data_IF_916106405812
#
_entry.id   IF_916106405812
#
_cell.length_a   1.000
_cell.length_b   1.000
_cell.length_c   1.000
_cell.angle_alpha   90.00
_cell.angle_beta   90.00
_cell.angle_gamma   90.00
#
_symmetry.space_group_name_H-M   'P 1'
#
loop_
_entity.id
_entity.type
_entity.pdbx_description
1 polymer ?
#
# COMPACT_ATOMS: atom_id res chain seq x y z
N UNK A 1 12.98 -26.97 5.63
CA UNK A 1 13.44 -26.83 3.88
C UNK A 1 14.01 -25.69 3.21
N UNK A 2 15.17 -26.35 2.53
CA UNK A 2 15.54 -25.00 1.49
C UNK A 2 14.55 -24.57 0.24
N UNK A 3 14.36 -23.42 0.39
CA UNK A 3 13.50 -23.14 -1.20
C UNK A 3 14.52 -23.58 -2.26
N UNK A 4 14.23 -24.27 -3.16
CA UNK A 4 14.66 -24.57 -4.67
C UNK A 4 14.82 -23.01 -5.32
N UNK A 5 16.53 -22.69 -5.58
CA UNK A 5 16.23 -21.71 -6.22
C UNK A 5 16.95 -21.57 -7.89
N UNK A 6 17.15 -22.91 -7.92
CA UNK A 6 17.41 -23.24 -9.12
C UNK A 6 16.88 -22.45 -10.40
N UNK A 7 15.74 -22.29 -10.41
CA UNK A 7 14.63 -21.43 -11.17
C UNK A 7 14.60 -20.41 -11.21
N UNK A 8 15.92 -19.45 -10.28
CA UNK A 8 16.16 -17.99 -10.03
C UNK A 8 15.90 -17.07 -11.33
N UNK A 9 16.31 -17.76 -12.65
CA UNK A 9 16.73 -16.81 -13.87
C UNK A 9 15.73 -17.22 -14.87
N UNK A 10 14.63 -17.97 -14.66
CA UNK A 10 13.40 -18.46 -15.26
C UNK A 10 12.46 -17.01 -15.52
N UNK A 11 12.50 -16.51 -16.54
CA UNK A 11 11.28 -15.70 -16.83
C UNK A 11 10.18 -15.79 -16.35
N UNK A 12 9.55 -17.12 -16.87
CA UNK A 12 8.35 -17.29 -16.13
C UNK A 12 8.28 -17.36 -14.86
N UNK A 13 9.00 -17.18 -13.92
CA UNK A 13 8.50 -16.68 -12.53
C UNK A 13 8.47 -15.14 -11.95
N UNK A 14 8.64 -14.39 -12.84
CA UNK A 14 8.36 -12.80 -13.17
C UNK A 14 7.29 -12.23 -14.12
N UNK A 15 7.00 -13.31 -14.70
CA UNK A 15 6.16 -12.82 -16.16
C UNK A 15 4.60 -12.09 -14.76
N UNK A 16 4.48 -12.40 -13.30
CA UNK A 16 3.61 -11.73 -12.58
C UNK A 16 4.28 -10.40 -12.36
N UNK A 17 5.35 -10.71 -12.48
CA UNK A 17 6.19 -8.82 -11.95
C UNK A 17 5.54 -7.93 -12.80
N UNK A 18 5.66 -8.37 -14.53
CA UNK A 18 5.43 -7.46 -15.15
C UNK A 18 4.09 -6.69 -15.73
N UNK A 19 3.43 -7.63 -15.10
CA UNK A 19 2.07 -7.26 -15.00
C UNK A 19 1.37 -6.64 -13.66
N UNK A 20 2.30 -6.38 -12.53
CA UNK A 20 1.86 -5.57 -11.37
C UNK A 20 2.58 -4.41 -11.51
N UNK A 21 1.23 -3.45 -11.19
CA UNK A 21 1.29 -2.10 -11.22
C UNK A 21 2.75 -1.43 -10.29
N UNK A 22 2.96 -0.43 -9.82
CA UNK A 22 4.16 -0.33 -9.21
C UNK A 22 3.36 -0.28 -7.68
N UNK A 23 1.89 0.13 -7.69
CA UNK A 23 1.62 0.03 -6.23
C UNK A 23 1.76 -1.09 -5.99
N UNK A 24 0.99 -2.36 -6.79
CA UNK A 24 1.14 -3.88 -6.16
C UNK A 24 2.26 -4.36 -6.32
N UNK A 25 3.72 -4.03 -6.95
CA UNK A 25 4.48 -4.13 -6.65
C UNK A 25 4.97 -3.51 -5.11
N UNK A 26 4.98 -2.82 -4.71
CA UNK A 26 5.09 -1.92 -3.53
C UNK A 26 4.27 -2.59 -2.36
N UNK A 27 3.22 -3.28 -2.47
CA UNK A 27 2.15 -3.76 -1.39
C UNK A 27 3.19 -5.59 -1.40
N UNK A 28 3.31 -5.88 -2.61
CA UNK A 28 4.28 -7.19 -2.47
C UNK A 28 5.57 -7.01 -1.67
N UNK A 29 6.26 -6.03 -1.76
CA UNK A 29 7.68 -5.61 -0.91
C UNK A 29 6.96 -5.37 0.56
N UNK A 30 6.03 -4.60 0.93
CA UNK A 30 5.55 -3.98 2.53
C UNK A 30 5.37 -5.64 2.72
N UNK A 31 4.47 -6.78 2.55
CA UNK A 31 3.94 -7.37 2.90
C UNK A 31 4.39 -8.57 3.42
N UNK A 32 6.17 -8.64 3.20
CA UNK A 32 7.10 -9.67 2.80
C UNK A 32 8.53 -9.21 3.65
N UNK A 33 7.92 -7.92 4.12
CA UNK A 33 8.61 -7.35 5.35
C UNK A 33 8.28 -7.61 6.73
N UNK A 34 9.18 -8.56 7.43
CA UNK A 34 8.49 -8.64 8.79
C UNK A 34 8.93 -7.46 9.68
N UNK A 35 9.02 -6.69 9.67
CA UNK A 35 8.98 -5.25 10.30
C UNK A 35 7.79 -4.66 10.28
N UNK A 36 7.04 -4.70 9.00
CA UNK A 36 5.61 -4.19 8.76
C UNK A 36 5.04 -5.04 9.41
N UNK A 37 5.20 -6.55 9.22
CA UNK A 37 4.15 -7.15 9.36
C UNK A 37 4.07 -7.30 11.50
N UNK A 38 5.15 -7.32 12.18
CA UNK A 38 4.72 -6.58 13.44
C UNK A 38 4.45 -5.71 13.68
N UNK A 39 4.59 -4.20 12.92
CA UNK A 39 3.62 -3.08 13.23
C UNK A 39 2.09 -3.01 12.88
N UNK A 40 1.89 -4.34 11.41
CA UNK A 40 -0.03 -4.52 11.41
C UNK A 40 -0.33 -5.24 12.34
N UNK A 41 0.48 -6.44 13.60
CA UNK A 41 -0.61 -7.01 14.16
C UNK A 41 -0.41 -6.31 15.54
N UNK A 42 0.35 -5.35 15.60
CA UNK A 42 0.40 -4.34 16.47
C UNK A 42 -0.88 -3.63 16.73
N UNK A 43 -1.04 -2.75 15.24
CA UNK A 43 -1.91 -2.15 14.87
C UNK A 43 -2.84 -2.85 15.12
N UNK A 44 -3.66 -3.86 15.10
CA UNK A 44 -4.34 -5.14 15.14
C UNK A 44 -5.46 -5.15 16.28
N UNK A 45 -4.26 -5.17 17.67
CA UNK A 45 -4.60 -5.56 18.91
C UNK A 45 -4.69 -3.90 19.37
N UNK A 46 -4.84 -2.94 18.60
CA UNK A 46 -4.19 -1.59 19.74
C UNK A 46 -5.79 -0.85 19.66
N UNK A 47 -6.88 -1.44 19.48
CA UNK A 47 -8.51 -1.33 19.91
C UNK A 47 -8.52 0.39 19.39
N UNK A 48 -8.92 1.16 20.60
CA UNK A 48 -9.16 2.40 20.30
C UNK A 48 -7.88 3.20 20.39
N UNK A 49 -7.38 3.13 20.42
CA UNK A 49 -5.67 3.87 19.92
C UNK A 49 -5.02 3.26 18.49
N UNK A 50 -5.87 2.95 17.74
CA UNK A 50 -6.14 2.29 16.29
C UNK A 50 -5.76 3.71 15.08
N UNK A 51 -6.63 4.63 15.75
CA UNK A 51 -6.25 5.53 14.76
C UNK A 51 -4.90 6.60 14.97
N UNK A 52 -4.67 6.36 16.06
CA UNK A 52 -2.54 7.08 16.59
C UNK A 52 -2.02 5.70 15.87
N UNK A 53 -1.92 4.70 15.86
CA UNK A 53 -1.33 3.94 15.49
C UNK A 53 -1.07 3.95 13.88
N UNK A 54 -2.43 4.04 13.45
CA UNK A 54 -2.49 3.95 11.87
C UNK A 54 -1.86 4.88 11.17
N UNK A 55 -1.59 6.33 11.47
CA UNK A 55 -1.06 7.26 11.48
C UNK A 55 0.60 7.24 11.78
N UNK A 56 0.99 6.82 12.75
CA UNK A 56 2.80 6.15 12.99
C UNK A 56 3.24 5.21 11.59
N UNK A 57 2.24 4.23 11.39
CA UNK A 57 2.72 3.34 10.63
C UNK A 57 2.50 3.97 9.03
N UNK A 58 1.97 4.80 8.75
CA UNK A 58 2.09 5.52 7.45
C UNK A 58 3.06 6.38 7.50
N UNK A 59 3.27 7.05 8.56
CA UNK A 59 4.89 8.06 8.14
C UNK A 59 5.94 7.29 8.46
N UNK A 60 5.71 6.08 9.14
CA UNK A 60 7.09 4.92 9.22
C UNK A 60 7.17 4.59 7.54
N UNK A 61 5.93 3.37 6.97
CA UNK A 61 6.37 3.12 5.71
C UNK A 61 5.62 3.84 4.40
N UNK A 62 5.57 5.55 4.89
CA UNK A 62 5.48 6.13 3.31
C UNK A 62 3.87 5.71 2.84
N UNK A 63 2.74 4.93 3.72
CA UNK A 63 1.56 4.44 3.13
C UNK A 63 0.53 5.85 3.24
N UNK A 64 0.58 6.16 2.12
CA UNK A 64 -0.46 7.65 1.76
C UNK A 64 -1.75 7.19 1.18
N UNK A 65 -2.55 5.67 2.17
CA UNK A 65 -3.68 5.76 1.63
C UNK A 65 -4.67 7.01 1.29
N UNK A 66 -5.53 7.65 0.32
CA UNK A 66 -6.75 8.39 0.59
C UNK A 66 -7.19 8.27 1.62
N UNK A 67 -7.23 9.45 2.88
CA UNK A 67 -7.48 9.27 3.52
C UNK A 67 -9.36 9.34 3.30
N UNK A 68 -10.13 8.88 4.30
CA UNK A 68 -11.54 9.07 4.13
C UNK A 68 -11.82 10.34 3.14
N UNK A 69 -12.99 10.39 2.37
CA UNK A 69 -12.93 11.37 1.23
C UNK A 69 -13.57 12.31 2.19
N UNK A 70 -12.23 13.78 2.61
CA UNK A 70 -13.30 14.86 2.91
C UNK A 70 -14.14 15.00 2.23
N UNK A 71 -15.37 15.25 2.65
CA UNK A 71 -16.62 15.71 2.29
C UNK A 71 -16.44 16.90 1.68
N UNK A 72 -15.73 17.01 0.56
CA UNK A 72 -15.83 18.40 -0.12
C UNK A 72 -16.84 18.95 -0.27
N UNK A 73 -17.67 20.09 0.73
CA UNK A 73 -18.46 20.85 0.19
C UNK A 73 -18.75 21.30 -1.44
N UNK A 74 -19.50 20.84 -1.83
CA UNK A 74 -19.97 20.99 -3.22
C UNK A 74 -19.92 22.04 -4.06
N UNK A 75 -18.41 23.09 -4.05
CA UNK A 75 -18.04 24.40 -4.35
C UNK A 75 -17.06 23.93 -5.50
N UNK A 76 -16.31 22.79 -6.09
CA UNK A 76 -15.31 23.11 -6.41
C UNK A 76 -15.20 22.26 -7.88
N UNK A 77 -16.36 22.13 -7.98
CA UNK A 77 -17.22 21.27 -8.82
C UNK A 77 -17.20 21.96 -10.37
N UNK A 78 -16.95 23.63 -10.33
CA UNK A 78 -17.37 24.11 -11.45
C UNK A 78 -15.63 24.71 -12.01
N UNK A 79 -14.47 24.40 -12.39
CA UNK A 79 -13.93 24.33 -13.63
C UNK A 79 -13.33 24.27 -14.62
N UNK A 80 -14.01 22.77 -15.10
CA UNK A 80 -14.22 21.98 -16.10
C UNK A 80 -15.61 22.42 -17.08
N UNK A 81 -15.76 23.58 -17.68
CA UNK A 81 -16.45 23.18 -19.45
C UNK A 81 -15.61 24.52 -20.05
N UNK A 82 -15.08 24.42 -21.42
CA UNK A 82 -14.76 25.00 -22.81
C UNK A 82 -14.07 24.50 -23.56
N UNK A 83 -13.92 23.69 -24.21
CA UNK A 83 -12.69 24.31 -25.51
C UNK A 83 -13.81 24.90 -26.47
N UNK A 84 -12.83 25.78 -26.92
CA UNK A 84 -12.99 26.86 -27.73
C UNK A 84 -13.51 26.26 -29.28
#
# INVERSE_FOLDING_TARGET
MTPDASSWRTNARYDYVENLSPSDLAWEWLRRNDSYDRDFALLLKAGDQRSTMLAKIRQRWGLRFPGRPIEVPAHCASFLDAPA
#
